data_IF_547089409825
#
_entry.id   IF_547089409825
#
_cell.length_a   1.000
_cell.length_b   1.000
_cell.length_c   1.000
_cell.angle_alpha   90.00
_cell.angle_beta   90.00
_cell.angle_gamma   90.00
#
_symmetry.space_group_name_H-M   'P 1'
#
loop_
_entity.id
_entity.type
_entity.pdbx_description
1 polymer ?
#
# COMPACT_ATOMS: atom_id res chain seq x y z
N UNK A 1 -3.70 21.88 -28.50
CA UNK A 1 -4.10 21.51 -27.13
C UNK A 1 -4.50 23.39 -26.10
N UNK A 2 -5.47 23.87 -25.58
CA UNK A 2 -5.45 25.27 -25.17
C UNK A 2 -4.44 25.40 -23.98
N UNK A 3 -3.51 26.19 -23.85
CA UNK A 3 -2.62 26.72 -22.88
C UNK A 3 -3.52 26.30 -21.15
N UNK A 4 -4.20 26.66 -20.96
CA UNK A 4 -5.61 26.23 -20.24
C UNK A 4 -5.54 24.91 -19.37
N UNK A 5 -5.78 23.52 -21.04
CA UNK A 5 -5.47 22.01 -20.58
C UNK A 5 -4.04 21.85 -19.98
N UNK A 6 -2.74 22.54 -20.47
CA UNK A 6 -1.85 21.76 -20.15
C UNK A 6 -1.13 22.40 -18.42
N UNK A 7 -1.81 23.59 -18.44
CA UNK A 7 -1.56 24.20 -17.34
C UNK A 7 -2.35 23.29 -15.88
N UNK A 8 -3.71 22.69 -16.32
CA UNK A 8 -4.46 22.07 -15.52
C UNK A 8 -3.56 20.22 -15.44
N UNK A 9 -3.07 19.73 -16.30
CA UNK A 9 -2.20 18.93 -16.33
C UNK A 9 -1.64 18.34 -15.09
N UNK A 10 -0.52 19.92 -15.69
CA UNK A 10 0.85 20.08 -15.03
C UNK A 10 0.44 20.12 -13.39
N UNK A 11 -0.64 20.59 -12.91
CA UNK A 11 -0.55 20.77 -11.62
C UNK A 11 -1.42 19.15 -11.21
N UNK A 12 -2.27 18.73 -12.66
CA UNK A 12 -2.62 16.78 -11.68
C UNK A 12 -1.68 16.35 -11.39
N UNK A 13 -0.63 16.42 -12.07
CA UNK A 13 0.83 15.70 -11.66
C UNK A 13 1.24 15.65 -10.93
N UNK A 14 2.00 16.92 -10.20
CA UNK A 14 2.42 17.93 -9.63
C UNK A 14 1.77 17.10 -8.30
N UNK A 15 0.22 17.05 -8.23
CA UNK A 15 -0.50 16.68 -7.51
C UNK A 15 -0.41 15.30 -6.88
N UNK A 16 -0.37 14.26 -8.03
CA UNK A 16 -0.32 13.12 -7.98
C UNK A 16 1.01 12.44 -7.32
N UNK A 17 2.13 13.21 -7.73
CA UNK A 17 3.26 13.31 -7.34
C UNK A 17 3.74 13.99 -5.96
N UNK A 18 3.10 14.39 -5.24
CA UNK A 18 3.24 14.76 -4.10
C UNK A 18 2.30 13.61 -2.71
N UNK A 19 1.02 13.10 -3.56
CA UNK A 19 0.18 12.16 -2.84
C UNK A 19 1.26 11.23 -2.91
N UNK A 20 1.76 10.47 -3.94
CA UNK A 20 2.19 9.44 -4.17
C UNK A 20 4.01 9.44 -3.06
N UNK A 21 4.34 10.56 -2.88
CA UNK A 21 5.64 10.85 -1.95
C UNK A 21 5.67 10.68 -0.76
N UNK A 22 3.92 11.02 -0.11
CA UNK A 22 3.62 10.86 0.90
C UNK A 22 3.07 9.37 1.36
N UNK A 23 2.25 8.88 0.48
CA UNK A 23 1.75 7.73 0.98
C UNK A 23 2.30 6.31 0.87
N UNK A 24 3.28 6.76 0.22
CA UNK A 24 4.72 5.16 -0.07
C UNK A 24 5.51 5.64 0.58
N UNK A 25 5.45 6.41 2.42
CA UNK A 25 6.82 6.59 2.37
C UNK A 25 7.27 5.40 3.53
N UNK A 26 8.54 4.66 3.30
CA UNK A 26 8.85 3.07 4.00
C UNK A 26 8.95 3.64 5.53
N UNK A 27 8.02 2.66 5.97
CA UNK A 27 7.82 2.52 7.64
C UNK A 27 9.45 1.79 8.16
N UNK A 28 9.32 2.73 9.67
CA UNK A 28 10.90 2.77 10.11
C UNK A 28 10.60 2.18 11.48
N UNK A 29 11.63 1.57 12.29
CA UNK A 29 11.92 1.35 14.11
C UNK A 29 10.88 2.22 14.42
N UNK A 30 11.69 3.42 14.44
CA UNK A 30 11.01 4.23 15.06
C UNK A 30 9.50 4.78 14.33
N UNK A 31 9.16 4.91 13.58
CA UNK A 31 7.59 5.25 13.53
C UNK A 31 6.69 3.86 13.63
N UNK A 32 7.06 3.04 14.24
CA UNK A 32 6.39 2.15 14.17
C UNK A 32 6.54 1.42 15.97
N UNK A 33 5.65 0.74 16.50
CA UNK A 33 5.37 -0.07 18.03
C UNK A 33 5.29 -1.86 17.65
N UNK A 34 5.47 -1.85 18.97
CA UNK A 34 4.95 -3.67 18.37
C UNK A 34 4.26 -4.01 19.78
N UNK A 35 3.67 -5.02 19.38
CA UNK A 35 3.08 -5.62 21.34
C UNK A 35 2.54 -7.04 20.96
N UNK A 36 2.62 -8.04 21.69
CA UNK A 36 1.83 -9.12 21.81
C UNK A 36 0.89 -9.62 21.81
N UNK A 37 -0.13 -10.33 20.78
CA UNK A 37 -1.73 -10.46 21.10
C UNK A 37 -1.93 -11.32 20.23
N UNK A 38 -2.93 -11.90 20.51
CA UNK A 38 -3.90 -13.22 19.62
C UNK A 38 -4.77 -12.52 18.79
N UNK A 39 -5.11 -13.29 17.26
CA UNK A 39 -5.75 -12.94 16.13
C UNK A 39 -6.96 -13.00 16.20
N UNK A 40 -7.88 -12.59 16.02
CA UNK A 40 -9.08 -13.55 15.61
C UNK A 40 -10.29 -12.31 14.80
N UNK A 41 -11.08 -12.63 14.58
CA UNK A 41 -12.28 -12.61 13.43
C UNK A 41 -11.39 -11.92 11.84
N UNK A 42 -11.06 -12.67 11.43
CA UNK A 42 -9.92 -12.77 10.18
C UNK A 42 -11.11 -12.17 8.90
N UNK A 43 -11.14 -11.52 8.19
CA UNK A 43 -11.88 -11.02 7.17
C UNK A 43 -11.00 -10.58 5.91
N UNK A 44 -11.37 -10.96 4.95
CA UNK A 44 -10.85 -10.47 3.65
C UNK A 44 -11.60 -9.30 3.00
N UNK A 45 -10.88 -8.73 2.55
CA UNK A 45 -11.84 -7.30 1.56
C UNK A 45 -10.94 -7.39 0.80
N UNK A 46 -11.83 -6.94 -0.39
CA UNK A 46 -10.93 -6.44 -1.93
C UNK A 46 -12.20 -5.31 -2.55
N UNK A 47 -12.00 -4.36 -2.93
CA UNK A 47 -12.23 -3.27 -3.38
C UNK A 47 -11.41 -2.26 -4.57
N UNK A 48 -12.00 -3.14 -6.01
CA UNK A 48 -11.08 -2.25 -6.90
C UNK A 48 -9.57 -3.43 -6.79
N UNK A 49 -8.39 -1.88 -6.86
CA UNK A 49 -7.12 -2.71 -6.73
C UNK A 49 -6.37 -2.85 -5.07
N UNK A 50 -7.66 -2.53 -4.09
CA UNK A 50 -6.85 -2.26 -2.70
C UNK A 50 -7.82 -3.78 -1.77
N UNK A 51 -6.58 -4.84 -1.26
CA UNK A 51 -6.57 -5.85 -0.42
C UNK A 51 -6.43 -5.84 0.47
N UNK A 52 -6.92 -5.88 1.12
CA UNK A 52 -6.27 -5.99 2.95
C UNK A 52 -7.58 -6.83 3.57
N UNK A 53 -6.61 -7.83 4.57
CA UNK A 53 -7.20 -8.28 5.67
C UNK A 53 -7.68 -7.67 7.09
N UNK A 54 -8.99 -7.49 7.43
CA UNK A 54 -9.13 -7.11 8.95
C UNK A 54 -9.29 -8.14 9.49
N UNK A 55 -9.12 -8.00 11.43
CA UNK A 55 -8.84 -9.14 11.98
C UNK A 55 -8.77 -7.55 13.41
N UNK A 56 -9.60 -8.71 14.66
CA UNK A 56 -9.06 -8.30 15.93
C UNK A 56 -8.09 -8.57 16.65
N UNK A 57 -7.63 -7.82 17.84
CA UNK A 57 -6.59 -8.16 18.50
C UNK A 57 -6.82 -7.82 19.60
N UNK A 58 -6.12 -7.97 20.72
CA UNK A 58 -6.53 -7.87 22.27
C UNK A 58 -6.14 -5.97 22.28
N UNK A 59 -5.44 -5.75 21.44
CA UNK A 59 -5.50 -3.61 21.66
C UNK A 59 -6.47 -3.01 20.88
N UNK A 60 -7.46 -4.18 20.28
CA UNK A 60 -8.50 -2.95 19.11
C UNK A 60 -8.28 -3.92 17.64
N UNK A 61 -9.42 -3.18 16.63
CA UNK A 61 -9.31 -3.63 15.34
C UNK A 61 -8.18 -3.05 14.54
N UNK A 62 -8.01 -4.19 13.82
CA UNK A 62 -6.43 -3.76 12.98
C UNK A 62 -6.84 -4.34 11.27
N UNK A 63 -5.88 -4.19 10.96
CA UNK A 63 -5.92 -4.16 9.55
C UNK A 63 -4.06 -4.53 8.80
N UNK A 64 -4.15 -5.26 7.88
CA UNK A 64 -2.85 -6.08 7.04
C UNK A 64 -2.98 -5.49 5.61
N UNK A 65 -2.55 -4.66 5.01
CA UNK A 65 -2.75 -4.46 3.08
C UNK A 65 -2.30 -5.16 2.67
N UNK A 66 -2.53 -6.15 1.89
CA UNK A 66 -1.72 -7.32 1.17
C UNK A 66 -1.46 -6.60 -0.36
N UNK A 67 -0.03 -6.89 -0.17
CA UNK A 67 0.78 -5.94 -1.25
C UNK A 67 0.57 -7.15 -2.72
N UNK A 68 0.43 -6.22 -3.84
CA UNK A 68 0.34 -6.98 -5.17
C UNK A 68 1.13 -6.15 -6.12
N UNK A 69 2.33 -7.05 -6.33
CA UNK A 69 3.71 -6.99 -6.72
C UNK A 69 3.50 -7.47 -8.56
N UNK A 70 2.62 -8.10 -9.08
CA UNK A 70 2.66 -8.27 -10.38
C UNK A 70 1.00 -8.90 -10.86
N UNK A 71 0.49 -8.65 -11.58
CA UNK A 71 -0.58 -8.81 -12.11
C UNK A 71 -1.17 -10.47 -12.08
N UNK A 72 0.16 -11.57 -12.40
CA UNK A 72 0.35 -12.97 -12.55
C UNK A 72 0.20 -13.91 -11.39
N UNK A 73 1.01 -13.59 -10.35
CA UNK A 73 1.24 -13.70 -8.83
C UNK A 73 0.33 -13.72 -7.82
N UNK A 74 -0.47 -12.57 -7.96
CA UNK A 74 -1.25 -11.93 -6.99
C UNK A 74 -2.21 -12.64 -6.61
N UNK A 75 -2.97 -13.93 -7.22
CA UNK A 75 -3.64 -14.78 -6.99
C UNK A 75 -3.06 -16.06 -5.81
N UNK A 76 -2.32 -16.60 -5.82
CA UNK A 76 -1.50 -17.63 -5.36
C UNK A 76 -1.48 -17.00 -4.07
N UNK A 77 -0.43 -15.48 -3.98
CA UNK A 77 0.21 -14.82 -2.75
C UNK A 77 -0.67 -14.49 -1.93
N UNK A 78 -1.87 -13.90 -2.60
CA UNK A 78 -3.30 -13.64 -1.46
C UNK A 78 -4.28 -14.73 -0.83
N UNK A 79 -3.98 -15.66 -1.50
CA UNK A 79 -4.32 -16.91 -1.16
C UNK A 79 -3.92 -17.76 0.27
N UNK A 80 -2.10 -17.67 0.41
CA UNK A 80 -1.76 -17.68 0.87
C UNK A 80 -1.46 -16.77 2.34
N UNK A 81 -1.46 -15.49 2.27
CA UNK A 81 -1.63 -14.62 2.99
C UNK A 81 -2.78 -14.86 3.93
N UNK A 82 -4.05 -15.28 3.13
CA UNK A 82 -5.14 -15.56 4.14
C UNK A 82 -5.69 -16.62 4.84
N UNK A 83 -4.64 -17.69 4.32
CA UNK A 83 -4.57 -19.41 4.59
C UNK A 83 -3.86 -18.90 6.26
N UNK A 84 -2.48 -17.62 6.22
CA UNK A 84 -1.83 -18.18 7.02
C UNK A 84 -2.53 -16.75 8.60
N UNK A 85 -3.30 -16.14 7.73
CA UNK A 85 -4.04 -15.41 8.99
C UNK A 85 -4.56 -16.18 9.66
N UNK A 86 -5.51 -17.21 8.92
CA UNK A 86 -6.92 -18.30 9.15
C UNK A 86 -6.12 -19.50 10.03
N UNK A 87 -4.81 -19.65 9.94
CA UNK A 87 -3.88 -20.46 10.52
C UNK A 87 -3.93 -19.82 12.26
N UNK A 88 -3.21 -18.66 12.11
CA UNK A 88 -2.98 -17.73 13.19
C UNK A 88 -4.35 -17.77 14.24
N UNK A 89 -5.52 -17.63 13.72
CA UNK A 89 -6.76 -17.43 14.50
C UNK A 89 -7.24 -18.73 15.02
N UNK A 90 -7.50 -19.78 13.79
CA UNK A 90 -7.65 -21.10 14.36
C UNK A 90 -6.89 -21.59 15.24
N UNK A 91 -5.74 -21.79 15.79
CA UNK A 91 -4.58 -21.74 16.38
C UNK A 91 -4.45 -21.30 17.75
N UNK A 92 -5.10 -20.33 18.09
CA UNK A 92 -4.89 -19.07 18.70
C UNK A 92 -3.45 -18.85 19.11
N UNK A 93 -2.27 -18.62 18.02
CA UNK A 93 -1.26 -18.55 18.29
C UNK A 93 -1.24 -17.07 19.01
N UNK A 94 -0.41 -16.39 19.85
CA UNK A 94 0.19 -15.86 20.15
C UNK A 94 1.40 -14.89 19.20
N UNK A 95 0.97 -14.44 18.56
CA UNK A 95 2.14 -13.34 18.45
C UNK A 95 2.53 -11.84 18.55
N UNK A 96 3.52 -11.47 17.92
CA UNK A 96 4.11 -10.21 17.82
C UNK A 96 3.58 -9.09 16.98
N UNK A 97 2.85 -8.26 16.79
CA UNK A 97 2.37 -7.31 15.80
C UNK A 97 3.05 -6.60 15.24
N UNK A 98 3.43 -5.24 14.71
CA UNK A 98 4.11 -4.33 14.61
C UNK A 98 2.63 -3.56 14.06
N UNK A 99 2.41 -2.48 14.66
CA UNK A 99 1.87 -1.22 13.84
C UNK A 99 2.41 -0.25 13.58
N UNK A 100 2.22 0.72 12.50
CA UNK A 100 2.57 1.32 12.01
C UNK A 100 1.93 2.88 12.09
N UNK A 101 2.52 4.17 13.20
CA UNK A 101 1.69 4.84 13.34
C UNK A 101 1.25 6.63 12.09
N UNK A 102 1.77 5.97 11.11
CA UNK A 102 1.42 6.35 9.54
C UNK A 102 0.46 6.05 9.20
N UNK A 103 -0.59 7.25 8.75
CA UNK A 103 -1.70 6.95 7.96
C UNK A 103 -1.59 6.91 6.58
N UNK A 104 -1.85 5.84 5.97
CA UNK A 104 -1.94 5.70 4.50
C UNK A 104 -3.44 5.57 3.70
N UNK A 105 -3.73 5.51 3.05
CA UNK A 105 -4.95 6.14 1.80
C UNK A 105 -6.65 4.94 2.65
N UNK A 106 -5.77 3.85 2.98
CA UNK A 106 -6.87 2.45 3.78
C UNK A 106 -7.28 3.11 4.85
N UNK A 107 -6.53 4.06 5.50
CA UNK A 107 -6.50 4.28 7.47
C UNK A 107 -7.34 5.48 7.18
N UNK A 108 -7.52 6.37 5.49
CA UNK A 108 -7.98 7.48 5.43
C UNK A 108 -9.78 7.39 5.12
N UNK A 109 -10.07 6.43 4.78
CA UNK A 109 -11.06 5.97 3.79
C UNK A 109 -12.19 4.59 4.33
N UNK A 110 -11.30 3.44 4.29
CA UNK A 110 -12.05 2.19 4.92
C UNK A 110 -11.43 1.69 6.36
N UNK A 111 -10.59 2.02 6.99
CA UNK A 111 -9.61 2.03 8.08
C UNK A 111 -9.35 2.83 8.82
N UNK A 112 -9.98 3.99 9.12
CA UNK A 112 -9.93 4.84 10.15
C UNK A 112 -9.73 4.77 11.58
N UNK A 113 -10.75 3.59 11.73
CA UNK A 113 -10.74 3.17 12.79
C UNK A 113 -9.51 1.88 13.72
N UNK A 114 -8.59 1.61 12.67
CA UNK A 114 -8.02 0.25 12.99
C UNK A 114 -6.72 0.54 12.91
N UNK A 115 -5.77 -0.21 13.14
CA UNK A 115 -4.86 -0.19 13.70
C UNK A 115 -4.28 -1.00 12.39
N UNK A 116 -2.94 0.18 11.39
CA UNK A 116 -2.31 -0.30 10.92
C UNK A 116 -1.07 -1.74 10.81
N UNK A 117 -1.39 -2.77 10.79
CA UNK A 117 -0.20 -3.95 11.10
C UNK A 117 0.57 -4.14 9.66
N UNK A 118 2.05 -3.74 9.90
CA UNK A 118 3.26 -3.85 9.04
C UNK A 118 4.31 -5.35 8.87
N UNK A 119 3.91 -6.26 9.83
CA UNK A 119 4.42 -6.93 10.42
C UNK A 119 3.99 -7.57 11.45
N UNK A 120 4.08 -9.49 10.92
CA UNK A 120 3.73 -10.51 12.04
C UNK A 120 4.70 -11.37 12.13
N UNK A 121 5.45 -11.77 13.74
CA UNK A 121 5.89 -12.53 13.55
C UNK A 121 5.52 -13.20 14.93
N UNK A 122 5.96 -14.25 15.35
CA UNK A 122 6.07 -15.29 16.84
C UNK A 122 7.42 -15.28 17.17
N UNK A 123 7.89 -16.68 18.21
CA UNK A 123 9.11 -16.55 18.90
C UNK A 123 10.34 -17.57 17.91
N UNK A 124 9.06 -18.43 17.05
CA UNK A 124 9.98 -19.49 16.02
C UNK A 124 9.78 -18.90 14.71
N UNK A 125 9.19 -17.98 14.19
CA UNK A 125 9.40 -17.44 12.72
C UNK A 125 8.90 -16.10 12.18
N UNK A 126 8.67 -15.64 10.97
CA UNK A 126 8.15 -14.49 10.56
C UNK A 126 7.37 -14.94 9.51
N UNK A 127 6.14 -13.97 10.00
CA UNK A 127 5.12 -14.46 9.07
C UNK A 127 4.58 -13.54 8.21
N UNK A 128 5.04 -12.15 8.06
CA UNK A 128 5.29 -11.35 7.49
C UNK A 128 5.71 -10.08 8.06
N UNK A 129 6.84 -9.86 6.90
CA UNK A 129 8.33 -9.13 7.67
C UNK A 129 7.88 -7.53 7.50
N UNK A 130 8.42 -6.88 7.79
CA UNK A 130 8.21 -5.32 7.37
C UNK A 130 9.52 -4.43 6.39
N UNK A 131 10.22 -5.60 5.95
CA UNK A 131 11.47 -5.34 5.18
C UNK A 131 10.61 -5.72 3.52
N UNK A 132 9.75 -7.16 3.74
CA UNK A 132 8.85 -7.30 2.35
C UNK A 132 7.75 -5.96 2.20
N UNK A 133 7.21 -5.68 3.18
CA UNK A 133 6.53 -4.59 3.58
C UNK A 133 6.96 -3.20 3.05
N UNK A 134 8.24 -3.36 3.04
CA UNK A 134 9.01 -1.81 2.49
C UNK A 134 9.26 -1.62 1.06
N UNK A 135 9.63 -3.07 0.86
CA UNK A 135 10.23 -3.33 -0.34
C UNK A 135 8.98 -3.33 -1.94
N UNK A 136 7.17 -3.89 -1.14
CA UNK A 136 6.17 -3.62 -1.56
C UNK A 136 6.10 -2.25 -1.89
N UNK A 137 6.00 -1.52 -0.71
CA UNK A 137 5.46 0.04 -1.07
C UNK A 137 6.83 0.82 -1.76
N UNK A 138 8.00 0.10 -1.90
CA UNK A 138 9.31 1.18 -2.76
C UNK A 138 8.69 0.42 -3.93
N UNK A 139 8.85 -0.48 -4.56
CA UNK A 139 8.24 -1.17 -5.99
C UNK A 139 6.56 -0.57 -6.37
N UNK A 140 5.99 -0.62 -5.42
CA UNK A 140 4.55 0.26 -5.95
C UNK A 140 4.87 1.68 -6.09
N UNK A 141 5.82 2.63 -5.35
CA UNK A 141 5.97 4.00 -5.77
C UNK A 141 6.72 4.16 -6.96
N UNK A 142 7.71 3.28 -7.22
CA UNK A 142 8.64 3.43 -8.34
C UNK A 142 7.71 3.32 -9.75
N UNK A 143 6.74 2.58 -9.73
CA UNK A 143 6.03 1.90 -10.80
C UNK A 143 5.15 3.54 -10.72
N UNK A 144 4.53 3.73 -10.11
CA UNK A 144 3.72 5.05 -10.12
C UNK A 144 4.72 6.19 -10.46
N UNK A 145 6.37 6.69 -10.00
CA UNK A 145 6.70 7.58 -10.17
C UNK A 145 7.26 7.13 -12.42
N UNK A 146 7.37 6.36 -12.85
CA UNK A 146 7.71 5.89 -13.73
C UNK A 146 6.54 6.40 -15.03
N UNK A 147 5.12 5.55 -14.22
CA UNK A 147 3.99 6.04 -15.21
C UNK A 147 3.87 8.09 -15.29
N UNK A 148 4.26 8.24 -14.28
CA UNK A 148 3.86 9.72 -13.97
C UNK A 148 5.40 10.58 -14.81
N UNK A 149 6.22 9.68 -14.94
CA UNK A 149 7.33 10.17 -16.03
C UNK A 149 6.91 10.10 -17.49
N UNK A 150 6.64 8.86 -18.07
CA UNK A 150 5.89 8.70 -19.08
C UNK A 150 4.88 9.94 -19.42
N UNK A 151 4.20 10.07 -18.69
CA UNK A 151 3.04 11.03 -18.91
C UNK A 151 3.70 12.35 -19.01
N UNK A 152 4.43 12.96 -18.37
CA UNK A 152 4.83 14.12 -18.50
C UNK A 152 5.53 14.00 -20.37
N UNK A 153 6.20 13.08 -20.24
CA UNK A 153 7.34 13.07 -21.67
C UNK A 153 6.41 13.01 -23.10
N UNK A 154 4.88 12.43 -22.64
CA UNK A 154 4.12 12.31 -23.90
C UNK A 154 3.08 13.29 -24.05
N UNK A 155 3.20 14.61 -22.95
CA UNK A 155 2.58 15.56 -23.05
C UNK A 155 3.62 16.85 -23.74
N UNK A 156 4.89 16.63 -23.17
CA UNK A 156 6.26 17.25 -23.68
C UNK A 156 6.18 17.16 -25.37
N UNK A 157 6.18 15.49 -25.63
CA UNK A 157 5.57 15.22 -27.27
C UNK A 157 4.87 15.70 -27.86
N UNK A 158 3.87 15.90 -27.57
CA UNK A 158 2.77 16.49 -27.74
C UNK A 158 2.57 17.78 -27.96
N UNK A 159 3.31 18.87 -27.07
CA UNK A 159 3.36 20.10 -27.43
C UNK A 159 4.21 20.59 -28.54
N UNK A 160 5.75 19.60 -28.46
CA UNK A 160 6.30 20.26 -29.92
C UNK A 160 6.01 19.05 -31.10
N UNK A 161 5.10 18.37 -31.09
CA UNK A 161 4.71 18.33 -32.40
C UNK A 161 3.70 19.47 -32.75
N UNK A 162 2.58 19.84 -31.51
CA UNK A 162 1.38 20.68 -32.12
C UNK A 162 1.75 22.35 -32.71
N UNK A 163 2.90 21.88 -31.98
CA UNK A 163 4.09 23.83 -32.41
C UNK A 163 4.56 23.61 -33.90
N UNK A 164 4.99 22.20 -33.81
CA UNK A 164 5.81 21.87 -35.47
C UNK A 164 4.50 22.51 -36.27
N UNK A 165 3.16 21.80 -36.50
CA UNK A 165 1.89 22.04 -36.88
C UNK A 165 1.58 23.25 -36.88
N UNK A 166 1.86 24.19 -36.33
CA UNK A 166 1.76 25.88 -36.41
C UNK A 166 2.59 27.04 -36.87
N UNK A 167 3.55 26.12 -37.53
CA UNK A 167 4.56 26.63 -38.68
C UNK A 167 4.14 26.75 -39.70
#
# INVERSE_FOLDING_TARGET
>A
MKKRTLIIQLICIAVLLVFVLIDFEPDTMQSTYTYKTTISNVEYYSKKHLRWINFDTDNGKAYYKLHSNSFYFERQQVEEDIQTFQYLCDNNIEVQVRVSEKRDFLSLTDNHDRLRVVAIEDDQQVYFSLDDHNDDQKSTKSFFCIVLLLWLACLFGYYRFMRFLSK
#
